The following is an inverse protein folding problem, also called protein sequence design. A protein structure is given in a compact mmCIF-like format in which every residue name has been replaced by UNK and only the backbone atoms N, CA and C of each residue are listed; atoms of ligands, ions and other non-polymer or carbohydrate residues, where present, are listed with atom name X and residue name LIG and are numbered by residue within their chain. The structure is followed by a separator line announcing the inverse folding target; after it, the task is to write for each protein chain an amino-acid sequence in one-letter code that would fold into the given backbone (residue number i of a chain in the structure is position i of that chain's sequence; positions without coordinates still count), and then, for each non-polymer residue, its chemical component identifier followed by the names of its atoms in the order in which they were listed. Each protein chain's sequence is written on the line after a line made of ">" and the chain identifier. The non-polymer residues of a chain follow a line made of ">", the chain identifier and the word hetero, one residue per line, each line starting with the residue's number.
data_IF_837641051828
#
_entry.id   IF_837641051828
#
_cell.length_a   1.000
_cell.length_b   1.000
_cell.length_c   1.000
_cell.angle_alpha   90.00
_cell.angle_beta   90.00
_cell.angle_gamma   90.00
#
_symmetry.space_group_name_H-M   'P 1'
#
loop_
_entity.id
_entity.type
_entity.pdbx_description
1 polymer ?
#
# COMPACT_ATOMS: atom_id res chain seq x y z
N UNK A 1 -29.01 -1.64 -27.67
CA UNK A 1 -27.82 -1.70 -26.49
C UNK A 1 -27.55 -0.14 -26.10
N UNK A 2 -28.33 0.18 -25.16
CA UNK A 2 -27.82 1.29 -24.32
C UNK A 2 -26.71 1.30 -24.31
N UNK A 3 -26.15 2.74 -23.88
CA UNK A 3 -25.00 3.57 -23.56
C UNK A 3 -24.94 3.99 -22.19
N UNK A 4 -24.51 3.38 -21.54
CA UNK A 4 -24.58 3.77 -19.91
C UNK A 4 -23.76 4.92 -19.70
N UNK A 5 -23.81 6.10 -19.45
CA UNK A 5 -23.47 7.40 -19.11
C UNK A 5 -21.81 6.58 -17.58
N UNK A 6 -20.76 6.81 -17.98
CA UNK A 6 -19.65 6.79 -17.47
C UNK A 6 -20.04 7.04 -15.78
N UNK A 7 -19.95 6.44 -14.62
CA UNK A 7 -19.86 7.05 -13.77
C UNK A 7 -18.61 8.66 -13.26
N UNK A 8 -18.92 9.11 -12.13
CA UNK A 8 -17.96 10.17 -11.72
C UNK A 8 -16.94 9.70 -11.18
N UNK A 9 -16.98 8.77 -11.10
CA UNK A 9 -15.80 7.93 -10.45
C UNK A 9 -14.41 7.77 -11.82
N UNK A 10 -15.29 7.04 -12.75
CA UNK A 10 -14.77 6.69 -13.95
C UNK A 10 -13.78 8.46 -14.86
N UNK A 11 -14.64 9.25 -14.64
CA UNK A 11 -14.40 10.18 -15.56
C UNK A 11 -13.30 11.11 -14.62
N UNK A 12 -13.30 10.78 -13.55
CA UNK A 12 -11.76 11.25 -12.91
C UNK A 12 -10.87 10.40 -12.15
N UNK A 13 -10.98 9.32 -12.45
CA UNK A 13 -9.96 8.16 -12.33
C UNK A 13 -8.61 8.71 -13.13
N UNK A 14 -8.32 9.17 -14.06
CA UNK A 14 -7.08 9.43 -13.95
C UNK A 14 -5.97 10.32 -13.96
N UNK A 15 -7.15 11.38 -13.14
CA UNK A 15 -6.50 12.49 -11.93
C UNK A 15 -6.02 11.96 -10.86
N UNK A 16 -7.02 11.03 -10.11
CA UNK A 16 -6.80 10.58 -8.95
C UNK A 16 -5.80 9.31 -9.18
N UNK A 17 -5.69 8.75 -10.17
CA UNK A 17 -4.64 7.49 -10.67
C UNK A 17 -3.23 8.55 -10.41
N UNK A 18 -3.02 9.54 -11.16
CA UNK A 18 -1.77 10.25 -11.16
C UNK A 18 -1.19 10.92 -9.78
N UNK A 19 -2.87 11.41 -8.97
CA UNK A 19 -2.48 12.09 -7.79
C UNK A 19 -1.79 10.48 -6.82
N UNK A 20 -2.17 9.50 -6.86
CA UNK A 20 -1.96 8.63 -5.93
C UNK A 20 -0.23 7.81 -6.38
N UNK A 21 -0.11 7.56 -7.45
CA UNK A 21 1.35 7.07 -7.90
C UNK A 21 2.34 8.37 -6.86
N UNK A 22 2.06 9.71 -7.41
CA UNK A 22 2.66 10.85 -7.12
C UNK A 22 2.30 10.79 -5.60
N UNK A 23 1.58 10.47 -4.51
CA UNK A 23 1.67 10.58 -3.20
C UNK A 23 2.46 9.49 -3.08
N UNK A 24 2.41 7.73 -3.31
CA UNK A 24 3.32 6.92 -3.28
C UNK A 24 4.56 7.54 -3.11
N UNK A 25 5.10 7.91 -4.48
CA UNK A 25 6.37 8.65 -4.40
C UNK A 25 6.57 9.52 -3.21
N UNK A 26 5.69 10.51 -3.05
CA UNK A 26 6.04 11.23 -1.70
C UNK A 26 6.55 10.44 -0.41
N UNK A 27 5.75 9.29 -0.70
CA UNK A 27 5.83 8.57 1.25
C UNK A 27 7.18 7.77 1.55
N UNK A 28 7.62 7.72 0.00
CA UNK A 28 8.93 6.91 -0.51
C UNK A 28 9.94 7.94 0.09
N UNK A 29 9.92 9.24 -0.58
CA UNK A 29 11.18 10.30 -0.30
C UNK A 29 10.85 10.85 0.76
N UNK A 30 10.05 10.91 1.56
CA UNK A 30 10.01 11.94 2.82
C UNK A 30 9.33 10.99 3.72
N UNK A 31 8.15 10.46 4.17
CA UNK A 31 7.58 9.59 5.51
C UNK A 31 8.43 8.25 5.41
N UNK A 32 9.22 7.92 5.01
CA UNK A 32 9.90 6.89 4.87
C UNK A 32 10.83 7.20 5.47
N UNK A 33 11.70 8.15 5.01
CA UNK A 33 12.78 8.40 5.97
C UNK A 33 13.03 9.10 7.35
N UNK A 34 11.90 9.92 7.63
CA UNK A 34 11.09 10.12 8.75
C UNK A 34 10.87 9.10 10.06
N UNK A 35 10.47 8.16 8.98
CA UNK A 35 10.21 6.66 10.06
C UNK A 35 11.31 5.93 10.06
N UNK A 36 12.29 6.08 9.17
CA UNK A 36 13.69 5.40 9.75
C UNK A 36 14.58 6.23 10.57
N UNK A 37 14.16 7.48 10.31
CA UNK A 37 15.12 8.31 11.29
C UNK A 37 14.93 8.40 12.50
N UNK A 38 13.68 7.62 13.02
CA UNK A 38 12.86 7.63 14.35
C UNK A 38 13.35 6.47 14.65
N UNK A 39 12.90 5.00 14.30
CA UNK A 39 13.35 3.91 14.56
C UNK A 39 14.84 3.87 14.88
N UNK A 40 15.62 4.46 13.70
CA UNK A 40 17.18 4.58 14.10
C UNK A 40 17.18 4.75 16.02
N UNK A 41 16.73 5.87 16.72
CA UNK A 41 17.00 6.15 17.95
C UNK A 41 16.29 4.75 18.88
N UNK A 42 16.11 3.94 18.10
CA UNK A 42 15.99 2.23 19.05
C UNK A 42 16.90 1.77 18.72
N UNK A 43 16.89 1.08 16.90
CA UNK A 43 17.61 0.48 16.79
C UNK A 43 18.54 0.47 15.86
N UNK A 44 19.79 0.00 16.48
CA UNK A 44 21.26 0.31 15.47
C UNK A 44 21.41 -0.32 14.31
N UNK A 45 20.70 -1.19 14.03
CA UNK A 45 20.94 -2.53 12.66
C UNK A 45 19.98 -1.41 11.79
N UNK A 46 20.87 -0.96 10.50
CA UNK A 46 19.68 -0.64 9.92
C UNK A 46 18.99 -1.67 8.80
N UNK A 47 19.48 -2.71 8.35
CA UNK A 47 18.72 -4.03 7.68
C UNK A 47 17.32 -4.09 8.45
N UNK A 48 17.49 -4.05 9.70
CA UNK A 48 16.13 -4.32 10.56
C UNK A 48 15.48 -3.18 10.61
N UNK A 49 15.82 -2.20 10.78
CA UNK A 49 14.87 -0.77 10.12
C UNK A 49 14.07 -0.95 8.82
N UNK A 50 15.04 -0.98 7.71
CA UNK A 50 14.58 -1.06 6.82
C UNK A 50 13.57 -2.27 6.62
N UNK A 51 13.63 -3.33 7.00
CA UNK A 51 12.96 -4.46 6.76
C UNK A 51 11.37 -3.92 7.73
N UNK A 52 11.36 -3.30 8.76
CA UNK A 52 10.17 -2.98 9.41
C UNK A 52 9.52 -2.46 8.51
N UNK A 53 9.89 -1.27 7.98
CA UNK A 53 9.19 -0.01 6.88
C UNK A 53 8.69 -0.82 5.81
N UNK A 54 9.69 -1.70 5.13
CA UNK A 54 9.03 -2.54 3.88
C UNK A 54 7.71 -3.36 5.09
N UNK A 55 8.12 -4.21 5.55
CA UNK A 55 6.92 -5.01 6.57
C UNK A 55 5.35 -3.92 6.65
N UNK A 56 5.96 -2.67 7.31
CA UNK A 56 4.48 -1.96 7.42
C UNK A 56 3.99 -1.32 6.26
N UNK A 57 5.29 -1.09 4.77
CA UNK A 57 3.94 -1.13 3.69
C UNK A 57 3.20 -1.99 3.18
N UNK A 58 3.54 -3.57 3.14
CA UNK A 58 2.92 -4.94 2.95
C UNK A 58 2.06 -4.92 3.75
N UNK A 59 2.09 -4.34 4.96
CA UNK A 59 0.66 -4.94 5.71
C UNK A 59 0.14 -3.57 5.87
N UNK A 60 0.12 -2.13 5.61
CA UNK A 60 -0.91 -1.46 5.28
C UNK A 60 -1.48 -1.78 3.62
N UNK A 61 -1.01 -2.28 2.77
CA UNK A 61 -0.77 -2.87 1.60
C UNK A 61 -2.55 -3.67 1.79
N UNK A 62 -2.16 -4.62 2.62
CA UNK A 62 -3.06 -5.61 3.01
C UNK A 62 -4.10 -5.41 3.79
N UNK A 63 -4.05 -4.35 4.68
CA UNK A 63 -5.24 -4.59 5.34
C UNK A 63 -6.20 -3.13 4.97
N UNK A 64 -5.71 -1.97 4.39
CA UNK A 64 -6.20 -1.29 3.12
C UNK A 64 -7.05 -2.21 2.24
N UNK A 65 -6.95 -2.77 1.86
CA UNK A 65 -7.30 -3.65 0.45
C UNK A 65 -8.63 -4.46 1.33
N UNK A 66 -8.38 -5.38 2.65
CA UNK A 66 -9.18 -5.79 3.11
C UNK A 66 -10.33 -4.97 3.43
N UNK A 67 -10.21 -3.57 4.08
CA UNK A 67 -11.11 -3.09 4.98
C UNK A 67 -12.18 -2.32 3.46
N UNK A 68 -11.54 -2.15 2.28
CA UNK A 68 -11.92 -1.53 0.71
C UNK A 68 -13.19 -2.72 0.65
N UNK A 69 -12.26 -4.08 0.42
CA UNK A 69 -13.34 -5.07 -0.02
C UNK A 69 -15.08 -5.56 0.89
N UNK A 70 -14.51 -5.84 2.34
CA UNK A 70 -15.61 -5.49 3.30
C UNK A 70 -16.20 -4.31 3.11
N UNK A 71 -15.64 -2.48 3.03
CA UNK A 71 -16.83 -1.74 2.60
C UNK A 71 -17.70 -2.02 1.17
N UNK A 72 -16.70 -2.27 0.35
CA UNK A 72 -17.57 -2.21 -1.25
C UNK A 72 -18.65 -3.70 -1.21
N UNK A 73 -18.31 -4.61 -0.35
CA UNK A 73 -19.64 -5.53 0.13
C UNK A 73 -20.40 -5.45 0.75
N UNK A 74 -20.37 -4.09 1.86
CA UNK A 74 -21.84 -3.94 2.58
C UNK A 74 -22.15 -2.56 1.50
N UNK A 75 -21.53 -1.07 1.20
CA UNK A 75 -22.74 -0.42 -0.20
C UNK A 75 -22.80 -1.33 -1.13
N UNK A 76 -22.70 -2.55 -2.05
CA UNK A 76 -23.07 -3.03 -2.97
C UNK A 76 -24.43 -4.01 -2.48
N UNK A 77 -24.21 -4.65 -1.46
CA UNK A 77 -25.64 -4.68 -0.12
C UNK A 77 -26.39 -3.58 -0.38
N UNK A 78 -26.08 -2.63 0.53
CA UNK A 78 -27.05 -1.60 0.74
C UNK A 78 -27.48 -0.94 -0.74
N UNK A 79 -27.47 -0.79 -1.56
CA UNK A 79 -27.61 -0.32 -2.95
C UNK A 79 -27.97 -1.11 -3.64
N UNK A 80 -28.12 -2.39 -3.81
CA UNK A 80 -28.82 -3.29 -4.44
C UNK A 80 -30.62 -3.24 -4.05
N UNK A 81 -30.68 -3.11 -2.69
CA UNK A 81 -32.18 -3.10 -2.18
C UNK A 81 -33.09 -1.86 -2.98
N UNK A 82 -32.34 -0.73 -3.78
CA UNK A 82 -33.37 0.20 -4.33
C UNK A 82 -32.48 0.86 -5.65
N UNK A 83 -31.84 -0.26 -6.60
CA UNK A 83 -31.10 -0.05 -7.74
C UNK A 83 -32.54 -0.01 -8.48
N UNK A 84 -32.66 1.09 -9.04
CA UNK A 84 -33.89 1.03 -10.49
C UNK A 84 -33.27 1.62 -10.93
N UNK A 85 -31.77 2.21 -11.47
CA UNK A 85 -31.76 3.21 -12.07
C UNK A 85 -30.83 2.16 -13.52
N UNK A 86 -30.48 3.00 -14.97
CA UNK A 86 -29.76 2.58 -15.58
C UNK A 86 -28.48 2.79 -15.88
N UNK A 87 -27.72 2.95 -14.84
CA UNK A 87 -26.53 2.64 -14.20
C UNK A 87 -26.42 1.39 -13.90
N UNK A 88 -24.76 0.85 -13.92
CA UNK A 88 -24.90 -0.76 -13.42
C UNK A 88 -24.49 0.07 -11.80
N UNK A 89 -25.21 -1.25 -11.37
CA UNK A 89 -24.69 -1.65 -9.86
C UNK A 89 -23.30 -1.13 -9.85
N UNK A 90 -22.45 -1.86 -10.14
CA UNK A 90 -20.92 -1.61 -9.73
C UNK A 90 -20.31 -0.33 -9.76
N UNK A 91 -21.41 0.39 -10.97
CA UNK A 91 -20.53 1.78 -11.47
C UNK A 91 -21.02 2.63 -10.07
N UNK A 92 -22.23 2.72 -9.70
CA UNK A 92 -23.13 3.33 -8.63
C UNK A 92 -22.03 2.87 -7.08
N UNK A 93 -21.69 2.01 -7.13
CA UNK A 93 -21.56 1.61 -5.51
C UNK A 93 -20.07 2.38 -6.01
N UNK A 94 -18.79 2.01 -6.47
CA UNK A 94 -17.90 2.85 -6.90
C UNK A 94 -18.02 4.10 -6.85
N UNK A 95 -18.73 4.76 -6.94
CA UNK A 95 -19.26 6.03 -7.37
C UNK A 95 -19.42 6.58 -5.68
N UNK A 96 -20.28 5.71 -4.90
CA UNK A 96 -20.64 5.93 -3.46
C UNK A 96 -19.22 5.97 -3.05
N UNK A 97 -18.63 5.07 -2.90
CA UNK A 97 -17.25 4.94 -2.06
C UNK A 97 -16.36 5.74 -2.39
N UNK A 98 -15.89 6.25 -3.65
CA UNK A 98 -15.71 7.55 -4.10
C UNK A 98 -15.54 9.01 -3.60
N UNK A 99 -17.24 9.06 -3.59
CA UNK A 99 -17.88 10.13 -2.48
C UNK A 99 -17.56 10.10 -1.28
N UNK A 100 -17.26 9.00 -0.22
CA UNK A 100 -17.41 8.87 0.71
C UNK A 100 -16.15 7.86 1.80
N UNK A 101 -14.93 8.67 0.96
CA UNK A 101 -13.71 7.76 1.26
C UNK A 101 -13.20 8.22 2.87
N UNK A 102 -13.87 9.44 3.21
CA UNK A 102 -13.64 9.74 4.52
C UNK A 102 -14.57 9.02 5.64
N UNK A 103 -15.54 7.91 4.67
CA UNK A 103 -15.98 7.40 6.04
C UNK A 103 -15.06 5.98 6.38
N UNK A 104 -13.60 5.79 5.23
CA UNK A 104 -12.88 4.62 5.88
C UNK A 104 -11.88 5.03 6.71
N UNK A 105 -12.66 4.22 8.27
CA UNK A 105 -11.81 3.78 9.39
C UNK A 105 -10.61 3.39 9.35
N UNK A 106 -9.47 4.44 9.30
CA UNK A 106 -8.29 4.33 9.25
C UNK A 106 -7.22 3.56 10.15
N UNK A 107 -8.28 3.98 11.27
CA UNK A 107 -7.32 3.71 12.73
C UNK A 107 -7.50 2.14 12.88
N UNK A 108 -8.89 1.55 12.58
CA UNK A 108 -8.96 0.09 12.89
C UNK A 108 -7.50 -0.84 11.71
N UNK A 109 -7.61 -0.09 10.59
CA UNK A 109 -6.33 -0.82 9.59
C UNK A 109 -4.78 -0.47 10.39
N UNK A 110 -4.76 0.74 10.98
CA UNK A 110 -3.32 1.21 11.83
C UNK A 110 -3.39 0.25 12.76
N UNK A 111 -4.46 -0.11 13.90
CA UNK A 111 -4.29 -0.77 14.66
C UNK A 111 -4.35 -2.74 14.16
N UNK A 112 -4.58 -2.94 12.84
CA UNK A 112 -4.30 -4.12 12.48
C UNK A 112 -3.41 -4.59 12.15
N UNK A 113 -2.39 -3.39 11.52
CA UNK A 113 -1.14 -3.14 10.88
C UNK A 113 -0.27 -3.53 11.69
N UNK A 114 -0.06 -2.69 12.81
CA UNK A 114 0.41 -2.69 14.05
C UNK A 114 0.68 -4.68 15.10
N UNK A 115 -0.56 -4.83 14.98
CA UNK A 115 -1.21 -6.31 15.30
C UNK A 115 -0.25 -7.02 14.24
N UNK A 116 -0.16 -7.26 12.89
CA UNK A 116 0.42 -7.93 12.07
C UNK A 116 1.77 -7.61 12.51
N UNK A 117 2.32 -6.98 12.66
CA UNK A 117 4.22 -6.29 12.55
C UNK A 117 4.14 -7.02 13.98
N UNK A 118 3.37 -7.06 15.30
CA UNK A 118 4.16 -7.57 16.38
C UNK A 118 4.38 -8.76 16.64
N UNK A 119 3.09 -9.68 15.14
CA UNK A 119 3.71 -11.29 15.02
C UNK A 119 4.75 -11.68 14.25
N UNK A 120 4.93 -10.95 13.41
CA UNK A 120 6.02 -10.79 12.01
C UNK A 120 7.31 -11.67 12.49
N UNK A 121 7.68 -12.93 12.07
CA UNK A 121 9.10 -13.15 12.29
C UNK A 121 10.18 -12.58 11.46
N UNK A 122 10.18 -12.05 10.81
CA UNK A 122 11.11 -10.96 10.09
C UNK A 122 11.78 -9.92 10.40
N UNK A 123 11.29 -9.37 11.04
CA UNK A 123 11.23 -8.44 12.23
C UNK A 123 11.41 -8.40 13.51
N UNK A 124 11.77 -7.28 14.69
CA UNK A 124 12.23 -7.69 15.91
C UNK A 124 12.34 -6.42 15.78
N UNK A 125 11.49 -5.69 17.61
CA UNK A 125 11.74 -4.63 18.18
C UNK A 125 11.81 -4.77 19.33
N UNK A 126 12.51 -3.26 20.35
CA UNK A 126 12.84 -3.58 21.20
C UNK A 126 11.77 -3.92 22.08
N UNK A 127 11.62 -5.18 23.41
CA UNK A 127 10.41 -5.21 23.86
C UNK A 127 9.72 -4.11 24.50
N UNK A 128 9.98 -2.69 24.88
CA UNK A 128 9.76 -1.83 25.37
C UNK A 128 9.50 -0.66 24.80
N UNK A 129 8.89 -0.85 23.25
CA UNK A 129 9.01 0.08 22.40
C UNK A 129 8.01 -0.49 21.48
N UNK A 130 6.65 -0.01 21.33
CA UNK A 130 5.52 -0.46 19.94
C UNK A 130 5.74 0.24 18.98
N UNK A 131 5.28 -0.48 17.70
CA UNK A 131 5.52 -0.04 16.41
C UNK A 131 4.67 0.68 16.05
N UNK A 132 3.65 1.46 17.08
CA UNK A 132 2.61 2.77 17.25
C UNK A 132 3.88 4.09 16.65
N UNK A 133 4.97 3.94 17.44
CA UNK A 133 5.83 4.74 17.06
C UNK A 133 6.54 5.42 15.21
N UNK A 134 5.90 4.18 14.35
CA UNK A 134 5.50 4.48 13.38
C UNK A 134 4.21 5.11 12.72
N UNK A 135 3.09 5.01 13.31
CA UNK A 135 1.91 4.94 13.04
C UNK A 135 1.94 6.27 12.37
N UNK A 136 2.35 7.27 11.64
CA UNK A 136 2.20 8.17 11.11
C UNK A 136 2.26 8.26 9.90
N UNK A 137 3.73 6.72 9.20
CA UNK A 137 3.58 6.54 7.99
C UNK A 137 3.00 5.43 7.71
N UNK A 138 2.17 4.44 8.65
CA UNK A 138 0.82 3.24 8.39
C UNK A 138 0.18 4.04 8.15
N UNK A 139 -0.28 5.06 8.74
CA UNK A 139 -1.46 5.82 8.51
C UNK A 139 -1.68 6.25 7.18
N UNK A 140 -0.99 6.76 6.52
CA UNK A 140 -0.67 7.47 5.46
C UNK A 140 -0.67 6.75 4.33
N UNK A 141 0.05 5.39 4.61
CA UNK A 141 0.44 4.16 3.48
C UNK A 141 -1.60 3.54 3.74
N UNK A 142 -1.89 3.55 4.62
CA UNK A 142 -3.03 2.84 4.82
C UNK A 142 -4.51 3.60 3.90
N UNK A 143 -4.35 5.03 3.69
CA UNK A 143 -5.15 5.86 3.02
C UNK A 143 -4.93 5.14 1.56
N UNK A 144 -3.94 5.86 1.31
CA UNK A 144 -3.38 5.70 -0.26
C UNK A 144 -3.25 4.81 -0.78
N UNK A 145 -3.12 3.29 -0.30
CA UNK A 145 -3.29 2.14 -0.57
C UNK A 145 -5.21 1.63 -0.60
N UNK A 146 -5.97 2.18 0.62
CA UNK A 146 -7.34 2.27 0.58
C UNK A 146 -7.90 3.02 -0.72
N UNK A 147 -7.35 4.48 -1.17
CA UNK A 147 -7.56 5.01 -2.60
C UNK A 147 -7.64 4.79 -3.73
N UNK A 148 -6.40 4.05 -3.51
CA UNK A 148 -6.22 2.93 -4.78
C UNK A 148 -6.54 1.99 -5.50
N UNK A 149 -7.41 1.26 -4.38
CA UNK A 149 -8.26 0.21 -4.68
C UNK A 149 -9.47 0.85 -5.32
N UNK A 150 -10.05 1.87 -5.35
CA UNK A 150 -11.64 2.22 -5.70
C UNK A 150 -10.64 3.32 -7.32
N UNK A 151 -9.71 2.76 -7.32
CA UNK A 151 -9.01 3.32 -9.31
C UNK A 151 -9.98 2.17 -10.30
N UNK A 152 -9.88 2.26 -10.95
CA UNK A 152 -9.87 1.50 -12.29
C UNK A 152 -9.03 1.22 -13.37
N UNK A 153 -7.90 0.28 -13.41
CA UNK A 153 -7.87 -0.34 -12.50
C UNK A 153 -7.21 -0.22 -11.18
N UNK A 154 -7.18 -1.26 -10.54
CA UNK A 154 -6.65 -0.81 -9.07
C UNK A 154 -5.11 -0.95 -9.04
N UNK A 155 -4.03 0.05 -7.88
CA UNK A 155 -3.08 0.22 -8.01
C UNK A 155 -3.07 -1.18 -6.65
N UNK A 156 -1.64 -1.51 -6.66
CA UNK A 156 -1.20 -2.47 -5.60
C UNK A 156 0.27 -2.37 -5.51
N UNK A 157 0.65 -3.26 -4.39
CA UNK A 157 2.22 -3.66 -4.37
C UNK A 157 2.52 -4.54 -5.02
N UNK A 158 3.91 -4.77 -4.90
CA UNK A 158 4.48 -5.98 -5.57
C UNK A 158 5.15 -6.98 -4.30
N UNK A 159 4.53 -8.05 -4.12
CA UNK A 159 5.26 -8.77 -3.04
C UNK A 159 6.66 -9.26 -2.92
N UNK A 160 7.68 -8.60 -2.46
CA UNK A 160 9.25 -9.52 -2.91
C UNK A 160 9.01 -10.24 -1.41
N UNK A 161 10.24 -11.33 -1.97
CA UNK A 161 10.33 -12.46 -0.48
C UNK A 161 12.12 -12.48 -0.49
N UNK A 162 12.24 -12.76 0.34
CA UNK A 162 13.73 -12.59 0.83
C UNK A 162 14.27 -14.03 -0.23
N UNK A 163 15.97 -13.35 -0.28
CA UNK A 163 16.45 -15.15 -1.41
C UNK A 163 16.07 -15.24 -2.80
N UNK A 164 15.09 -13.74 -3.08
CA UNK A 164 14.42 -14.09 -4.68
C UNK A 164 15.62 -13.41 -5.82
N UNK A 165 15.52 -13.76 -6.91
CA UNK A 165 16.22 -13.28 -7.53
C UNK A 165 15.94 -11.95 -8.01
N UNK A 166 16.90 -10.83 -8.00
CA UNK A 166 16.58 -9.59 -8.12
C UNK A 166 16.16 -9.39 -9.41
N UNK A 167 15.35 -8.59 -9.77
CA UNK A 167 14.83 -8.43 -11.01
C UNK A 167 14.31 -7.09 -11.17
N UNK A 168 15.13 -6.20 -12.14
CA UNK A 168 15.34 -5.26 -12.51
C UNK A 168 14.72 -4.24 -12.53
N UNK A 169 13.16 -4.59 -13.50
CA UNK A 169 11.52 -4.04 -13.83
C UNK A 169 10.91 -3.85 -12.31
N UNK A 170 11.30 -4.55 -11.26
CA UNK A 170 10.81 -4.37 -10.48
C UNK A 170 11.24 -3.60 -9.37
N UNK A 171 12.78 -3.76 -8.99
CA UNK A 171 13.26 -2.91 -7.65
C UNK A 171 14.53 -2.30 -8.60
N UNK A 172 14.66 -0.97 -7.90
CA UNK A 172 16.12 -0.85 -7.78
C UNK A 172 17.38 -1.68 -6.77
N UNK A 173 18.50 -1.21 -6.93
CA UNK A 173 19.21 -1.41 -6.10
C UNK A 173 19.70 -0.51 -5.15
N UNK A 174 19.82 -0.65 -4.13
CA UNK A 174 20.24 0.51 -3.14
C UNK A 174 21.53 0.55 -2.81
N UNK A 175 21.89 1.54 -2.65
CA UNK A 175 23.41 1.84 -2.73
C UNK A 175 24.22 1.39 -1.99
N UNK A 176 24.26 0.24 -1.14
CA UNK A 176 24.93 -0.31 -0.12
C UNK A 176 24.78 -1.97 -0.67
N UNK A 177 24.50 -1.98 -1.81
CA UNK A 177 24.00 -3.36 -2.27
C UNK A 177 25.15 -3.72 -2.91
N UNK A 178 25.80 -5.04 -2.41
CA UNK A 178 26.38 -6.13 -3.66
C UNK A 178 26.34 -5.87 -5.07
N UNK A 179 26.03 -5.08 -6.36
CA UNK A 179 25.78 -5.20 -7.64
C UNK A 179 26.02 -6.38 -8.48
N UNK A 180 27.40 -7.56 -7.82
CA UNK A 180 27.25 -8.87 -8.56
C UNK A 180 26.45 -10.23 -8.00
N UNK A 181 25.77 -9.46 -6.76
CA UNK A 181 24.67 -10.74 -6.02
C UNK A 181 23.50 -10.79 -6.94
N UNK A 182 23.48 -12.29 -7.12
CA UNK A 182 21.71 -12.51 -8.06
C UNK A 182 21.08 -12.27 -6.73
N UNK A 183 20.75 -12.53 -5.96
CA UNK A 183 19.94 -12.42 -4.52
C UNK A 183 19.38 -11.35 -4.09
N UNK A 184 18.24 -11.41 -3.72
CA UNK A 184 18.20 -9.77 -2.54
C UNK A 184 17.85 -10.50 -1.21
N UNK A 185 18.66 -10.06 -0.66
CA UNK A 185 18.73 -9.96 1.03
C UNK A 185 17.48 -9.39 1.69
N UNK A 186 16.86 -8.45 1.39
CA UNK A 186 15.72 -7.86 2.17
C UNK A 186 15.61 -6.86 0.79
N UNK A 187 14.14 -6.27 0.88
CA UNK A 187 13.23 -5.56 0.36
C UNK A 187 13.22 -4.18 1.27
N UNK A 188 13.31 -2.74 0.92
CA UNK A 188 13.28 -1.28 1.41
C UNK A 188 12.05 -0.63 0.98
N UNK A 189 11.82 -0.69 -0.03
CA UNK A 189 10.17 -0.34 -0.50
C UNK A 189 9.70 -1.29 -1.59
N UNK A 190 8.02 -1.52 -1.61
CA UNK A 190 7.84 -2.21 -2.44
C UNK A 190 7.49 -1.48 -3.90
N UNK A 191 7.96 -2.33 -4.91
CA UNK A 191 7.14 -2.26 -6.59
C UNK A 191 5.61 -1.80 -6.40
N UNK A 192 5.46 -0.57 -6.71
CA UNK A 192 3.79 0.03 -7.14
C UNK A 192 3.48 -0.87 -8.91
N UNK A 193 2.26 -1.66 -8.87
CA UNK A 193 1.83 -2.39 -9.39
C UNK A 193 0.45 -1.99 -10.27
N UNK A 194 0.33 -1.94 -11.56
CA UNK A 194 -0.89 -2.14 -11.81
C UNK A 194 -1.19 -3.20 -13.39
N UNK A 195 -2.21 -4.10 -13.06
CA UNK A 195 -2.52 -5.29 -13.92
C UNK A 195 -1.16 -5.98 -14.01
N UNK A 196 -0.09 -6.49 -13.00
CA UNK A 196 1.13 -7.16 -13.10
C UNK A 196 1.95 -6.30 -13.91
N UNK A 197 1.83 -4.98 -14.20
CA UNK A 197 2.61 -4.12 -14.76
C UNK A 197 3.60 -3.24 -13.86
N UNK A 198 4.74 -3.28 -13.55
CA UNK A 198 5.27 -2.22 -12.51
C UNK A 198 5.30 -0.80 -13.42
N UNK A 199 4.66 -0.17 -12.20
CA UNK A 199 4.58 1.23 -12.76
C UNK A 199 5.37 2.06 -12.09
N UNK A 200 5.59 2.02 -10.96
CA UNK A 200 7.12 2.79 -9.88
C UNK A 200 7.05 1.84 -9.10
N UNK A 201 9.00 1.49 -9.80
CA UNK A 201 10.01 0.75 -9.54
C UNK A 201 10.00 1.39 -7.44
N UNK A 202 10.32 -0.67 -7.08
CA UNK A 202 10.46 -0.40 -5.33
C UNK A 202 11.90 -0.64 -5.29
N UNK A 203 12.80 -0.69 -4.29
CA UNK A 203 14.19 -0.49 -4.01
C UNK A 203 14.07 -2.21 -3.09
N UNK A 204 15.55 -2.57 -3.40
CA UNK A 204 16.11 -3.92 -2.82
C UNK A 204 17.50 -3.53 -2.35
N UNK A 205 17.69 -4.60 -1.44
CA UNK A 205 19.01 -4.76 -1.25
C UNK A 205 19.56 -5.96 -1.60
N UNK A 206 20.61 -6.12 -1.85
CA UNK A 206 21.03 -7.30 -2.63
C UNK A 206 23.03 -7.53 -2.14
N UNK A 207 23.27 -8.61 -1.12
CA UNK A 207 24.06 -9.67 -0.65
C UNK A 207 24.79 -10.62 -0.93
N UNK A 208 26.03 -11.26 -0.72
CA UNK A 208 26.17 -12.49 -0.81
C UNK A 208 26.21 -13.25 0.54
#
# INVERSE_FOLDING_TARGET
>A
LRSCSPGRASLTNASRHAYLVARFGDIYAQERLDAETLLRTYISDMEMVQRIIYIAAVESFHAAKMAYRHFKMRVRKTLSLGHSGPESLEDTVLDYIVRHEDLYDVQASVNEVIRSMNINPKISFPPEIDFIVISSLIRELCRVAFSMQTLIPPLDIAFGTDGELFHETKYRRSFDSDFTAPLVAYHVWPALIENDVVIVKGEAVTKR
#
